data_IF_846063269106
#
_entry.id   IF_846063269106
#
_cell.length_a   1.000
_cell.length_b   1.000
_cell.length_c   1.000
_cell.angle_alpha   90.00
_cell.angle_beta   90.00
_cell.angle_gamma   90.00
#
_symmetry.space_group_name_H-M   'P 1'
#
loop_
_entity.id
_entity.type
_entity.pdbx_description
1 polymer ?
#
# COMPACT_ATOMS: atom_id res chain seq x y z
N UNK A 1 -49.70 40.62 -53.13
CA UNK A 1 -49.67 40.57 -51.44
C UNK A 1 -49.18 38.74 -51.43
N UNK A 2 -47.65 38.85 -51.81
CA UNK A 2 -46.82 37.26 -51.45
C UNK A 2 -46.21 37.02 -50.50
N UNK A 3 -47.01 35.84 -49.92
CA UNK A 3 -46.20 35.13 -49.02
C UNK A 3 -45.23 34.71 -48.91
N UNK A 4 -43.86 34.65 -48.49
CA UNK A 4 -42.50 34.35 -48.31
C UNK A 4 -42.97 32.97 -47.43
N UNK A 5 -42.67 32.15 -47.74
CA UNK A 5 -42.39 30.49 -46.73
C UNK A 5 -40.97 29.94 -46.56
N UNK A 6 -40.40 30.53 -45.42
CA UNK A 6 -39.14 30.03 -44.86
C UNK A 6 -39.08 28.55 -44.92
N UNK A 7 -38.22 28.55 -45.65
CA UNK A 7 -37.07 26.83 -45.49
C UNK A 7 -36.48 26.58 -44.13
N UNK A 8 -37.13 26.05 -43.52
CA UNK A 8 -36.76 25.21 -42.61
C UNK A 8 -35.18 24.62 -42.47
N UNK A 9 -34.25 25.31 -41.73
CA UNK A 9 -32.85 24.23 -41.73
C UNK A 9 -32.85 22.98 -40.99
N UNK A 10 -33.08 21.92 -41.75
CA UNK A 10 -32.90 20.90 -41.15
C UNK A 10 -31.41 19.99 -40.45
N UNK A 11 -31.57 20.84 -39.05
CA UNK A 11 -30.30 20.30 -38.31
C UNK A 11 -29.78 19.04 -38.31
N UNK A 12 -28.23 18.82 -38.85
CA UNK A 12 -27.47 17.97 -39.11
C UNK A 12 -27.50 16.94 -38.04
N UNK A 13 -27.59 15.89 -37.73
CA UNK A 13 -27.74 14.59 -36.70
C UNK A 13 -25.86 14.45 -36.70
N UNK A 14 -25.25 15.17 -35.79
CA UNK A 14 -23.54 15.12 -35.18
C UNK A 14 -23.82 12.97 -34.76
N UNK A 15 -23.17 12.81 -36.06
CA UNK A 15 -22.45 11.44 -35.71
C UNK A 15 -21.85 11.12 -34.35
N UNK A 16 -22.27 10.08 -33.55
CA UNK A 16 -21.57 9.86 -32.32
C UNK A 16 -20.26 10.03 -32.29
N UNK A 17 -19.38 10.87 -31.81
CA UNK A 17 -17.87 10.85 -31.19
C UNK A 17 -17.47 9.11 -31.11
N UNK A 18 -16.93 8.77 -31.59
CA UNK A 18 -16.03 7.53 -31.44
C UNK A 18 -15.58 7.70 -29.73
N UNK A 19 -15.60 6.79 -28.94
CA UNK A 19 -14.92 6.98 -27.86
C UNK A 19 -13.30 6.89 -27.90
N UNK A 20 -12.59 8.37 -27.19
CA UNK A 20 -11.54 8.76 -27.70
C UNK A 20 -10.43 7.91 -27.10
N UNK A 21 -10.05 6.98 -27.61
CA UNK A 21 -9.05 5.21 -27.70
C UNK A 21 -8.24 6.11 -26.99
N UNK A 22 -7.86 6.50 -25.08
CA UNK A 22 -7.15 6.93 -24.41
C UNK A 22 -5.68 6.50 -24.39
N UNK A 23 -4.40 7.25 -24.42
CA UNK A 23 -3.54 6.43 -24.74
C UNK A 23 -3.07 5.22 -23.37
N UNK A 24 -2.25 4.41 -23.80
CA UNK A 24 -1.87 3.24 -23.12
C UNK A 24 -0.94 4.01 -22.05
N UNK A 25 -1.64 3.54 -20.75
CA UNK A 25 -1.21 3.80 -19.31
C UNK A 25 0.11 2.93 -18.99
N UNK A 26 1.22 3.45 -18.52
CA UNK A 26 2.44 3.10 -18.07
C UNK A 26 2.54 3.13 -16.55
N UNK A 27 2.82 2.29 -16.34
CA UNK A 27 3.12 1.85 -14.51
C UNK A 27 4.37 2.66 -14.04
N UNK A 28 4.60 3.02 -13.01
CA UNK A 28 5.98 3.62 -12.56
C UNK A 28 5.60 5.49 -12.97
N UNK A 29 4.50 5.87 -13.85
CA UNK A 29 4.41 6.87 -14.36
C UNK A 29 3.98 7.87 -12.52
N UNK A 30 3.17 7.76 -11.86
CA UNK A 30 2.89 7.96 -10.83
C UNK A 30 1.79 8.90 -10.74
N UNK A 31 0.75 8.12 -11.97
CA UNK A 31 -0.88 9.06 -12.38
C UNK A 31 -1.66 8.17 -11.59
N UNK A 32 -0.87 6.38 -11.29
CA UNK A 32 -2.42 5.80 -10.86
C UNK A 32 -3.61 5.97 -10.25
N UNK A 33 -4.33 5.30 -9.63
CA UNK A 33 -4.12 3.96 -9.88
C UNK A 33 -4.93 3.72 -11.01
N UNK A 34 -4.23 2.53 -11.72
CA UNK A 34 -4.32 1.84 -13.01
C UNK A 34 -5.81 0.91 -13.17
N UNK A 35 -6.82 1.21 -14.52
CA UNK A 35 -7.04 -0.19 -14.79
C UNK A 35 -6.15 -0.90 -15.55
N UNK A 36 -6.40 -2.50 -15.29
CA UNK A 36 -5.73 -3.42 -16.15
C UNK A 36 -6.02 -3.29 -17.55
N UNK A 37 -7.02 -2.81 -17.93
CA UNK A 37 -7.37 -2.76 -19.14
C UNK A 37 -6.88 -1.58 -19.97
N UNK A 38 -6.39 -0.79 -19.37
CA UNK A 38 -5.77 0.21 -19.91
C UNK A 38 -4.05 0.17 -19.86
N UNK A 39 -3.96 -0.28 -19.37
CA UNK A 39 -1.90 -0.99 -19.19
C UNK A 39 -1.39 -1.13 -20.94
N UNK A 40 -0.72 -0.57 -21.08
CA UNK A 40 0.80 -0.65 -22.27
C UNK A 40 0.24 -2.56 -22.04
N UNK A 41 0.99 -2.91 -23.13
CA UNK A 41 0.94 -4.13 -23.30
C UNK A 41 2.21 -4.88 -22.86
N UNK A 42 3.74 -3.92 -22.55
CA UNK A 42 4.69 -3.94 -22.18
C UNK A 42 4.94 -3.40 -20.64
N UNK A 43 3.35 -3.21 -19.85
CA UNK A 43 4.22 -3.03 -18.79
C UNK A 43 3.78 -4.24 -17.82
N UNK A 44 4.97 -4.49 -17.07
CA UNK A 44 6.00 -5.31 -16.29
C UNK A 44 5.40 -5.25 -14.73
N UNK A 45 5.26 -5.83 -14.14
CA UNK A 45 4.43 -5.81 -12.74
C UNK A 45 4.77 -6.79 -11.72
N UNK A 46 5.19 -8.13 -12.81
CA UNK A 46 5.13 -9.46 -11.99
C UNK A 46 6.26 -9.30 -11.03
N UNK A 47 7.15 -8.55 -10.83
CA UNK A 47 8.22 -8.65 -9.53
C UNK A 47 8.69 -7.69 -8.60
N UNK A 48 7.51 -6.26 -9.07
CA UNK A 48 7.07 -4.84 -8.01
C UNK A 48 5.79 -4.94 -8.08
N UNK A 49 4.88 -6.29 -7.84
CA UNK A 49 3.45 -6.28 -7.48
C UNK A 49 3.30 -6.93 -6.55
N UNK A 50 2.44 -7.39 -6.14
CA UNK A 50 1.88 -8.18 -5.43
C UNK A 50 0.21 -8.73 -5.86
N UNK A 51 0.18 -9.47 -6.18
CA UNK A 51 -1.14 -9.81 -7.12
C UNK A 51 -1.57 -10.34 -6.18
N UNK A 52 -3.63 -9.43 -5.65
CA UNK A 52 -4.04 -9.99 -4.80
C UNK A 52 -5.66 -10.38 -6.22
N UNK A 53 -5.71 -10.62 -7.02
CA UNK A 53 -6.77 -11.12 -8.14
C UNK A 53 -7.27 -9.88 -8.45
N UNK A 54 -7.99 -9.21 -7.89
CA UNK A 54 -8.77 -8.08 -8.35
C UNK A 54 -8.14 -6.40 -8.00
N UNK A 55 -6.80 -7.01 -6.89
CA UNK A 55 -5.57 -5.51 -6.84
C UNK A 55 -4.25 -5.97 -6.67
N UNK A 56 -3.62 -5.16 -7.64
CA UNK A 56 -2.05 -5.61 -7.97
C UNK A 56 -1.48 -4.35 -7.00
N UNK A 57 -0.89 -4.69 -6.11
CA UNK A 57 -0.49 -3.64 -4.77
C UNK A 57 0.79 -3.45 -4.74
N UNK A 58 1.89 -2.63 -5.01
CA UNK A 58 3.41 -2.39 -5.20
C UNK A 58 4.25 -2.55 -3.95
N UNK A 59 4.65 -3.28 -4.20
CA UNK A 59 5.85 -3.89 -2.81
C UNK A 59 6.38 -3.02 -2.48
N UNK A 60 6.04 -2.18 -1.02
CA UNK A 60 6.93 -1.26 -0.32
C UNK A 60 8.55 -2.17 0.01
N UNK A 61 9.48 -1.14 -0.25
CA UNK A 61 10.70 -1.65 -0.01
C UNK A 61 10.74 -1.61 1.95
N UNK A 62 11.37 -3.15 2.54
CA UNK A 62 11.50 -3.17 3.84
C UNK A 62 9.75 -3.32 4.28
N UNK A 63 8.83 -3.30 3.71
CA UNK A 63 7.71 -3.43 4.22
C UNK A 63 7.40 -5.01 4.13
N UNK A 64 6.46 -5.08 5.07
CA UNK A 64 6.19 -7.10 5.01
C UNK A 64 4.37 -7.12 4.87
N UNK A 65 4.09 -8.14 4.28
CA UNK A 65 2.76 -8.35 4.66
C UNK A 65 1.95 -9.33 5.29
N UNK A 66 0.82 -8.68 5.89
CA UNK A 66 0.28 -9.79 6.53
C UNK A 66 -1.30 -10.02 5.75
N UNK A 67 -1.71 -10.91 6.06
CA UNK A 67 -3.47 -11.58 5.66
C UNK A 67 -3.98 -11.44 6.67
N UNK A 68 -4.96 -11.25 7.14
CA UNK A 68 -6.28 -10.89 7.62
C UNK A 68 -7.19 -12.29 7.27
N UNK A 69 -7.77 -13.19 7.85
CA UNK A 69 -8.49 -14.37 7.68
C UNK A 69 -9.89 -14.15 8.45
N UNK A 70 -10.82 -14.50 7.54
CA UNK A 70 -12.12 -14.43 7.98
C UNK A 70 -12.25 -15.59 9.24
N UNK A 71 -13.46 -16.24 9.95
CA UNK A 71 -13.85 -17.19 10.22
C UNK A 71 -13.73 -18.47 9.55
N UNK A 72 -14.28 -18.47 8.26
CA UNK A 72 -14.26 -19.27 7.42
C UNK A 72 -12.83 -19.49 6.52
N UNK A 73 -11.53 -19.22 7.29
CA UNK A 73 -10.33 -19.38 6.67
C UNK A 73 -10.43 -18.50 5.22
N UNK A 74 -11.10 -17.77 4.77
CA UNK A 74 -10.74 -17.16 3.75
C UNK A 74 -9.81 -15.72 4.25
N UNK A 75 -9.45 -15.33 3.09
CA UNK A 75 -8.45 -14.00 3.22
C UNK A 75 -9.61 -12.89 3.11
N UNK A 76 -9.39 -12.07 4.09
CA UNK A 76 -10.56 -10.99 4.40
C UNK A 76 -9.78 -9.85 3.82
N UNK A 77 -8.53 -9.36 4.43
CA UNK A 77 -7.42 -8.07 4.16
C UNK A 77 -6.09 -8.51 3.74
N UNK A 78 -5.47 -7.50 3.41
CA UNK A 78 -4.41 -8.01 3.17
C UNK A 78 -3.77 -6.51 4.09
N UNK A 79 -2.40 -6.52 4.68
CA UNK A 79 -2.02 -5.40 5.13
C UNK A 79 -0.65 -4.78 4.36
N UNK A 80 -0.18 -4.10 4.01
CA UNK A 80 1.57 -3.93 3.71
C UNK A 80 1.66 -3.06 5.16
N UNK A 81 2.87 -3.78 6.16
CA UNK A 81 3.45 -3.21 7.30
C UNK A 81 4.33 -2.58 6.55
N UNK A 82 4.27 -1.63 7.11
CA UNK A 82 6.03 -0.56 7.14
C UNK A 82 6.08 0.25 9.03
N UNK A 83 7.83 0.26 8.89
CA UNK A 83 8.32 1.05 9.99
C UNK A 83 7.14 2.39 10.75
N UNK A 84 6.16 3.18 9.26
CA UNK A 84 5.41 4.36 9.64
C UNK A 84 3.44 3.50 10.27
N UNK A 85 3.72 2.37 10.01
CA UNK A 85 2.13 1.78 10.12
C UNK A 85 1.70 0.80 9.47
N UNK A 86 0.71 0.69 8.97
CA UNK A 86 -0.02 -0.15 8.10
C UNK A 86 -0.93 -0.08 7.24
N UNK A 87 -0.67 -0.36 5.71
CA UNK A 87 -1.78 0.18 4.61
C UNK A 87 -2.47 -1.26 3.88
N UNK A 88 -3.95 -1.02 4.20
CA UNK A 88 -4.53 -2.15 3.05
C UNK A 88 -5.32 -1.38 2.04
N UNK A 89 -5.03 -1.87 0.72
CA UNK A 89 -6.05 -1.63 -0.27
C UNK A 89 -6.59 -2.60 -0.13
N UNK A 90 -7.89 -1.91 -0.83
CA UNK A 90 -9.18 -3.12 -0.96
C UNK A 90 -9.88 -2.56 -2.53
N UNK A 91 -10.42 -3.00 -3.05
CA UNK A 91 -11.09 -2.70 -4.63
C UNK A 91 -12.31 -2.96 -4.19
N UNK A 92 -13.73 -1.83 -4.87
CA UNK A 92 -15.19 -1.95 -4.72
C UNK A 92 -15.64 -2.35 -6.44
N UNK A 93 -16.81 -2.97 -6.66
CA UNK A 93 -17.58 -2.96 -7.81
C UNK A 93 -18.20 -1.33 -7.84
N UNK A 94 -18.26 -0.84 -8.81
CA UNK A 94 -18.52 0.80 -8.71
C UNK A 94 -19.56 0.61 -10.08
N UNK A 95 -20.59 2.06 -10.30
CA UNK A 95 -21.16 1.95 -11.20
C UNK A 95 -20.80 2.46 -12.33
N UNK A 96 -21.17 2.72 -13.50
CA UNK A 96 -20.01 3.30 -14.67
C UNK A 96 -20.12 4.57 -14.19
N UNK A 97 -21.48 5.54 -13.76
CA UNK A 97 -20.56 6.84 -13.25
C UNK A 97 -20.13 7.05 -11.95
N UNK A 98 -19.44 8.22 -12.49
CA UNK A 98 -18.22 8.56 -11.31
C UNK A 98 -18.97 8.84 -10.16
N UNK A 99 -18.50 8.94 -8.50
CA UNK A 99 -19.21 9.47 -7.67
C UNK A 99 -19.03 8.76 -6.47
N UNK A 100 -18.69 7.24 -6.40
CA UNK A 100 -19.46 6.80 -5.44
C UNK A 100 -18.19 6.56 -4.29
N UNK A 101 -17.00 7.07 -4.31
CA UNK A 101 -16.06 7.24 -3.16
C UNK A 101 -16.86 8.90 -2.54
N UNK A 102 -17.45 9.93 -3.38
CA UNK A 102 -17.33 11.00 -2.72
C UNK A 102 -19.01 10.32 -1.43
N UNK A 103 -19.86 9.34 -1.97
CA UNK A 103 -21.02 9.23 -1.27
C UNK A 103 -20.54 8.60 -0.29
N UNK A 104 -19.49 7.81 -0.23
CA UNK A 104 -18.79 6.90 0.88
C UNK A 104 -17.93 7.77 1.73
N UNK A 105 -17.32 9.26 1.60
CA UNK A 105 -16.75 9.91 2.07
C UNK A 105 -17.77 10.48 3.24
N UNK A 106 -18.72 10.62 2.86
CA UNK A 106 -19.85 11.30 3.57
C UNK A 106 -20.14 10.10 4.83
N UNK A 107 -20.97 8.86 4.38
CA UNK A 107 -20.94 7.93 5.48
C UNK A 107 -20.42 7.39 5.99
N UNK A 108 -18.76 7.41 5.57
CA UNK A 108 -17.54 7.05 6.24
C UNK A 108 -17.17 8.08 7.42
N UNK A 109 -17.45 9.18 7.21
CA UNK A 109 -17.20 10.60 7.84
C UNK A 109 -18.35 9.96 9.63
N UNK A 110 -20.04 10.24 8.85
CA UNK A 110 -20.63 9.68 9.96
C UNK A 110 -20.57 9.09 10.46
N UNK A 111 -20.22 7.73 10.41
CA UNK A 111 -19.92 6.27 11.10
C UNK A 111 -18.63 6.60 11.83
N UNK A 112 -17.57 7.36 11.27
CA UNK A 112 -16.38 7.98 12.42
C UNK A 112 -16.77 8.44 13.55
N UNK A 113 -17.25 9.38 13.13
CA UNK A 113 -17.54 10.35 13.97
C UNK A 113 -18.91 9.74 15.28
N UNK A 114 -19.57 8.92 14.94
CA UNK A 114 -20.69 7.82 15.74
C UNK A 114 -19.75 7.59 16.85
N UNK A 115 -19.09 6.42 16.01
CA UNK A 115 -17.58 5.72 16.83
C UNK A 115 -16.74 6.85 17.54
N UNK A 116 -16.62 7.95 17.74
CA UNK A 116 -16.21 8.91 18.63
C UNK A 116 -14.60 9.48 18.30
N UNK A 117 -14.75 9.23 16.55
CA UNK A 117 -13.24 9.28 16.24
C UNK A 117 -13.15 10.98 16.07
N UNK A 118 -12.47 11.73 15.78
CA UNK A 118 -12.43 13.20 15.19
C UNK A 118 -11.64 13.12 13.63
N UNK A 119 -12.92 13.63 13.43
CA UNK A 119 -12.41 13.42 11.75
C UNK A 119 -12.76 14.77 10.79
N UNK A 120 -11.57 14.90 9.97
CA UNK A 120 -11.33 15.79 9.13
C UNK A 120 -11.28 15.21 7.58
N UNK A 121 -11.62 15.98 6.86
CA UNK A 121 -12.11 15.82 5.10
C UNK A 121 -10.91 16.86 4.94
N UNK A 122 -9.74 16.17 4.17
CA UNK A 122 -8.90 17.03 3.71
C UNK A 122 -8.67 16.82 1.96
N UNK A 123 -8.17 17.77 1.43
CA UNK A 123 -8.18 17.70 -0.07
C UNK A 123 -6.59 16.78 -0.70
N UNK A 124 -6.83 15.66 -1.20
CA UNK A 124 -5.60 14.83 -1.56
C UNK A 124 -5.06 15.05 -3.39
N UNK A 125 -4.30 14.27 -3.68
CA UNK A 125 -4.15 14.40 -5.04
C UNK A 125 -5.57 13.68 -6.06
N UNK A 126 -6.18 12.78 -5.65
CA UNK A 126 -7.50 12.16 -6.17
C UNK A 126 -8.64 12.64 -5.72
N UNK A 127 -8.59 13.88 -4.85
CA UNK A 127 -9.61 14.21 -4.07
C UNK A 127 -10.10 14.54 -2.82
N UNK A 128 -11.18 14.13 -2.22
CA UNK A 128 -11.30 14.23 -0.69
C UNK A 128 -10.88 12.52 -0.19
N UNK A 129 -10.12 13.10 0.93
CA UNK A 129 -9.01 11.97 2.04
C UNK A 129 -10.47 12.34 3.21
N UNK A 130 -10.49 11.21 4.04
CA UNK A 130 -10.82 11.62 5.17
C UNK A 130 -9.56 10.89 6.04
N UNK A 131 -9.66 11.69 7.13
CA UNK A 131 -8.57 11.71 8.16
C UNK A 131 -9.31 11.53 9.42
N UNK A 132 -9.39 10.20 10.65
CA UNK A 132 -9.70 10.38 11.71
C UNK A 132 -8.86 9.80 12.77
N UNK A 133 -8.85 10.69 13.85
CA UNK A 133 -8.03 10.72 14.92
C UNK A 133 -8.57 10.16 15.79
N UNK A 134 -8.13 9.03 16.64
CA UNK A 134 -8.84 7.96 17.98
C UNK A 134 -7.63 7.81 18.51
N UNK A 135 -8.10 7.49 20.13
CA UNK A 135 -6.78 6.99 21.31
C UNK A 135 -5.93 6.27 20.60
N UNK A 136 -4.85 6.51 20.23
CA UNK A 136 -4.01 5.77 19.33
C UNK A 136 -3.28 5.67 18.55
N UNK A 137 -4.03 6.55 17.79
CA UNK A 137 -3.79 6.76 15.94
C UNK A 137 -4.21 8.06 15.34
N UNK A 138 -3.86 7.91 13.79
CA UNK A 138 -4.46 8.45 12.97
C UNK A 138 -4.84 6.76 12.02
N UNK A 139 -6.23 7.20 11.00
CA UNK A 139 -6.43 6.69 10.18
C UNK A 139 -6.96 7.26 8.73
N UNK A 140 -6.31 7.03 7.68
CA UNK A 140 -6.23 8.20 6.39
C UNK A 140 -6.79 7.19 5.71
N UNK A 141 -8.16 7.36 4.90
CA UNK A 141 -8.57 6.69 4.02
C UNK A 141 -8.73 7.66 2.85
N UNK A 142 -8.11 7.17 1.56
CA UNK A 142 -7.78 7.51 0.59
C UNK A 142 -8.69 6.27 -0.69
N UNK A 143 -9.47 7.41 -1.32
CA UNK A 143 -10.76 6.57 -2.01
C UNK A 143 -10.25 7.11 -3.59
N UNK A 144 -10.07 6.42 -4.41
CA UNK A 144 -10.21 6.77 -6.47
C UNK A 144 -11.59 6.18 -6.66
N UNK A 145 -12.06 6.62 -7.64
CA UNK A 145 -13.14 6.17 -8.76
C UNK A 145 -12.50 5.76 -9.83
N UNK A 146 -12.61 4.87 -10.13
CA UNK A 146 -12.15 3.81 -11.75
C UNK A 146 -13.44 4.24 -12.27
N UNK A 147 -13.10 3.05 -13.59
CA UNK A 147 -14.51 2.90 -14.53
C UNK A 147 -14.71 1.15 -13.91
N UNK A 148 -16.19 1.60 -13.48
CA UNK A 148 -16.64 0.46 -12.72
C UNK A 148 -16.47 -0.10 -11.48
N UNK A 149 -15.40 0.45 -10.87
CA UNK A 149 -14.86 0.54 -9.99
C UNK A 149 -14.67 1.58 -9.15
N UNK A 150 -13.83 1.02 -7.92
CA UNK A 150 -13.28 1.97 -6.68
C UNK A 150 -12.68 1.48 -5.87
N UNK A 151 -11.21 2.30 -5.68
CA UNK A 151 -10.27 1.69 -4.71
C UNK A 151 -10.44 2.61 -3.06
N UNK A 152 -10.55 1.92 -2.08
CA UNK A 152 -10.00 2.75 -0.65
C UNK A 152 -8.50 1.78 -0.12
N UNK A 153 -7.91 3.09 0.05
CA UNK A 153 -6.68 2.78 0.72
C UNK A 153 -7.27 3.07 2.08
N UNK A 154 -6.52 1.98 3.09
CA UNK A 154 -6.64 2.80 4.41
C UNK A 154 -5.39 2.61 5.00
N UNK A 155 -4.65 3.89 5.68
CA UNK A 155 -3.15 4.03 6.60
C UNK A 155 -3.64 4.10 7.67
N UNK A 156 -3.29 3.22 8.48
CA UNK A 156 -3.63 3.25 10.45
C UNK A 156 -1.50 3.25 10.76
N UNK A 157 -1.66 4.58 11.38
CA UNK A 157 -0.30 4.41 12.07
C UNK A 157 -0.53 5.13 13.59
N UNK A 158 0.42 5.32 14.35
CA UNK A 158 0.40 5.84 15.36
C UNK A 158 0.56 7.93 14.92
N UNK A 159 0.61 8.30 15.86
CA UNK A 159 0.42 9.84 16.00
C UNK A 159 0.99 10.49 15.07
N UNK A 160 2.61 9.90 15.48
CA UNK A 160 4.33 10.64 15.16
C UNK A 160 4.49 9.95 13.57
N UNK A 161 3.71 9.04 13.06
CA UNK A 161 4.36 8.33 12.02
C UNK A 161 3.06 8.58 11.15
N UNK A 162 2.02 9.65 10.75
CA UNK A 162 0.56 9.11 10.63
C UNK A 162 1.03 10.09 9.11
N UNK A 163 1.87 11.13 8.82
CA UNK A 163 2.16 11.86 7.53
C UNK A 163 3.46 11.00 7.05
N UNK A 164 3.87 10.36 7.19
CA UNK A 164 5.00 9.51 6.95
C UNK A 164 4.42 8.60 5.87
N UNK A 165 3.32 7.76 6.70
CA UNK A 165 2.15 6.55 6.33
C UNK A 165 1.77 7.42 5.16
N UNK A 166 1.19 8.40 4.79
CA UNK A 166 0.16 9.22 4.77
C UNK A 166 0.92 9.54 2.89
N UNK A 167 2.14 9.73 2.80
CA UNK A 167 3.33 9.38 1.85
C UNK A 167 3.63 8.28 1.02
N UNK A 168 3.54 7.60 2.04
CA UNK A 168 3.79 5.85 1.59
C UNK A 168 2.56 5.42 1.22
N UNK A 169 0.90 5.47 1.82
CA UNK A 169 0.00 5.26 0.90
C UNK A 169 -0.43 5.92 -0.20
N UNK A 170 -0.49 7.39 -0.49
CA UNK A 170 -0.72 8.06 -1.67
C UNK A 170 0.38 7.06 -2.39
N UNK A 171 1.62 6.92 -2.60
CA UNK A 171 2.87 6.22 -3.60
C UNK A 171 2.14 4.86 -4.20
N UNK A 172 1.74 4.09 -2.72
CA UNK A 172 0.77 2.80 -2.84
C UNK A 172 -0.09 2.72 -3.79
N UNK A 173 -0.93 4.11 -3.38
CA UNK A 173 -2.12 3.97 -4.76
C UNK A 173 -2.13 4.53 -5.85
N UNK A 174 -0.86 5.61 -6.42
CA UNK A 174 -0.47 6.20 -7.61
C UNK A 174 0.14 4.70 -8.54
N UNK A 175 0.61 3.83 -7.79
CA UNK A 175 0.92 2.68 -8.23
C UNK A 175 0.43 1.04 -8.67
N UNK A 176 -0.87 1.26 -7.92
CA UNK A 176 -2.10 0.16 -7.55
C UNK A 176 -2.59 -0.36 -9.11
N UNK A 177 -2.38 -1.58 -9.26
CA UNK A 177 -3.20 -1.62 -10.66
C UNK A 177 -4.76 -2.36 -10.10
N UNK A 178 -5.80 -2.07 -10.70
CA UNK A 178 -6.99 -2.51 -10.55
C UNK A 178 -7.47 -3.61 -11.88
N UNK A 179 -7.81 -4.93 -11.22
CA UNK A 179 -8.53 -5.80 -12.45
C UNK A 179 -9.61 -6.47 -11.83
N UNK A 180 -10.94 -5.77 -12.23
CA UNK A 180 -12.31 -5.80 -12.15
C UNK A 180 -12.80 -6.45 -12.32
N UNK A 181 -11.97 -7.64 -13.99
CA UNK A 181 -12.40 -8.63 -14.04
C UNK A 181 -14.27 -8.43 -15.10
N UNK A 182 -14.86 -9.17 -15.37
CA UNK A 182 -15.81 -8.97 -16.06
C UNK A 182 -17.17 -9.46 -15.26
N UNK A 183 -17.34 -10.41 -14.39
CA UNK A 183 -18.25 -10.91 -13.70
C UNK A 183 -18.87 -9.27 -13.09
N UNK A 184 -20.63 -10.10 -13.04
CA UNK A 184 -21.42 -8.91 -12.22
C UNK A 184 -21.55 -8.83 -11.24
N UNK A 185 -21.09 -7.63 -10.29
CA UNK A 185 -20.58 -7.15 -8.71
C UNK A 185 -21.69 -6.34 -8.89
N UNK A 186 -22.48 -6.33 -7.70
CA UNK A 186 -23.51 -5.23 -7.31
C UNK A 186 -22.82 -4.08 -6.90
N UNK A 187 -22.74 -2.94 -7.69
CA UNK A 187 -22.08 -1.46 -6.61
C UNK A 187 -21.83 -1.49 -4.93
N UNK A 188 -20.66 -1.53 -4.51
CA UNK A 188 -20.16 -0.80 -3.15
C UNK A 188 -19.76 -2.49 -2.57
N UNK A 189 -20.19 -3.69 -3.66
CA UNK A 189 -19.65 -4.80 -3.18
C UNK A 189 -18.40 -5.11 -3.20
N UNK A 190 -17.16 -5.53 -2.20
CA UNK A 190 -15.59 -5.79 -2.21
C UNK A 190 -15.69 -6.88 -3.22
N UNK A 191 -14.54 -6.34 -4.18
CA UNK A 191 -13.87 -7.26 -5.10
C UNK A 191 -13.24 -8.74 -4.33
N UNK A 192 -13.24 -9.84 -5.00
CA UNK A 192 -12.49 -10.58 -4.55
C UNK A 192 -11.12 -10.58 -4.40
N UNK A 193 -10.43 -11.27 -3.13
CA UNK A 193 -9.18 -11.66 -2.95
C UNK A 193 -8.40 -12.67 -2.69
N UNK A 194 -8.14 -12.95 -3.73
CA UNK A 194 -6.90 -14.12 -4.07
C UNK A 194 -5.82 -13.55 -3.64
N UNK A 195 -5.27 -15.15 -2.77
CA UNK A 195 -3.83 -15.09 -2.63
C UNK A 195 -2.64 -15.29 -3.58
N UNK A 196 -1.61 -15.08 -4.05
CA UNK A 196 -0.28 -15.93 -4.61
C UNK A 196 -0.22 -17.22 -3.67
N UNK A 197 -0.32 -18.45 -4.93
CA UNK A 197 0.07 -19.92 -4.61
C UNK A 197 1.33 -19.46 -2.68
N UNK A 198 2.58 -19.43 -3.42
CA UNK A 198 3.55 -19.26 -2.45
C UNK A 198 3.17 -18.36 -1.32
N UNK A 199 2.27 -17.37 -0.74
CA UNK A 199 1.52 -16.09 -0.30
C UNK A 199 0.36 -17.52 1.02
N UNK A 200 -0.10 -17.67 -0.01
CA UNK A 200 -1.14 -19.03 0.76
C UNK A 200 -0.62 -20.21 1.18
N UNK A 201 0.27 -20.74 1.33
CA UNK A 201 1.12 -21.51 1.14
C UNK A 201 1.71 -21.31 2.63
N UNK A 202 2.84 -20.27 2.72
CA UNK A 202 3.16 -19.23 3.67
C UNK A 202 1.88 -19.25 5.30
N UNK A 203 0.72 -18.74 4.39
CA UNK A 203 -0.45 -18.55 5.43
C UNK A 203 -0.84 -19.74 6.32
N UNK A 204 -0.87 -20.91 5.60
CA UNK A 204 -1.45 -22.48 5.72
C UNK A 204 -0.09 -22.80 7.00
N UNK A 205 1.05 -22.26 6.97
CA UNK A 205 2.21 -23.14 7.35
C UNK A 205 1.89 -22.46 9.10
N UNK A 206 1.35 -20.89 8.71
CA UNK A 206 2.05 -20.21 10.00
C UNK A 206 0.84 -20.55 10.76
N UNK A 207 -0.68 -20.90 10.07
CA UNK A 207 -1.67 -21.25 10.71
C UNK A 207 -1.40 -22.59 11.60
N UNK A 208 -1.33 -23.91 10.38
CA UNK A 208 -0.66 -24.54 11.20
C UNK A 208 0.32 -24.42 12.72
N UNK A 209 1.19 -23.87 12.03
CA UNK A 209 2.30 -23.39 13.64
C UNK A 209 1.28 -23.28 14.88
N UNK A 210 0.41 -22.56 14.58
CA UNK A 210 -0.02 -21.81 15.75
C UNK A 210 -1.17 -22.81 15.98
N UNK A 211 -1.87 -23.33 15.33
CA UNK A 211 -2.62 -24.72 15.85
C UNK A 211 -2.13 -25.51 16.71
N UNK A 212 -0.84 -25.96 16.33
CA UNK A 212 0.16 -26.80 16.90
C UNK A 212 0.54 -26.39 18.54
N UNK A 213 0.87 -25.37 18.42
CA UNK A 213 1.39 -24.83 19.67
C UNK A 213 0.02 -24.24 20.31
N UNK A 214 -1.10 -24.80 20.46
CA UNK A 214 -2.16 -24.25 21.22
C UNK A 214 -2.61 -23.17 21.69
N UNK A 215 -1.88 -22.25 20.81
CA UNK A 215 -1.99 -20.30 20.66
C UNK A 215 -3.54 -20.24 20.23
N UNK A 216 -4.32 -21.13 19.70
CA UNK A 216 -5.54 -20.89 18.45
C UNK A 216 -7.04 -21.28 20.43
N UNK A 217 -6.78 -21.75 21.15
CA UNK A 217 -7.40 -21.95 22.36
C UNK A 217 -7.33 -20.92 23.46
N UNK A 218 -6.46 -20.14 23.15
CA UNK A 218 -6.08 -18.75 24.16
C UNK A 218 -6.67 -17.93 23.54
N UNK A 219 -6.85 -17.41 22.39
CA UNK A 219 -8.17 -16.27 21.46
C UNK A 219 -9.52 -16.68 21.36
N UNK A 220 -10.05 -18.10 22.05
CA UNK A 220 -11.78 -18.38 21.88
C UNK A 220 -11.93 -17.55 23.57
N UNK A 221 -11.26 -17.24 24.43
CA UNK A 221 -11.80 -17.11 25.30
C UNK A 221 -12.53 -15.39 25.15
N UNK A 222 -14.01 -15.40 25.71
CA UNK A 222 -15.23 -14.08 25.67
C UNK A 222 -14.16 -13.40 26.89
N UNK A 223 -13.87 -12.17 25.75
CA UNK A 223 -13.96 -10.81 26.68
C UNK A 223 -15.38 -10.25 26.85
N UNK A 224 -15.19 -9.58 28.02
CA UNK A 224 -16.80 -9.22 27.87
C UNK A 224 -17.15 -7.74 26.87
N UNK A 225 -18.32 -8.63 26.60
CA UNK A 225 -19.03 -7.33 25.78
C UNK A 225 -18.86 -5.65 26.09
N UNK A 226 -17.73 -5.18 24.73
CA UNK A 226 -18.23 -3.75 24.22
C UNK A 226 -19.17 -4.32 22.88
N UNK A 227 -19.84 -3.18 22.73
CA UNK A 227 -20.68 -3.63 21.21
C UNK A 227 -19.83 -2.70 20.29
N UNK A 228 -19.20 -3.32 19.59
CA UNK A 228 -18.58 -2.71 18.32
C UNK A 228 -17.79 -4.22 17.19
N UNK A 229 -19.28 -4.49 16.24
CA UNK A 229 -18.85 -5.60 15.46
C UNK A 229 -17.55 -5.59 14.88
N UNK A 230 -16.11 -6.09 15.53
CA UNK A 230 -14.62 -6.17 14.87
C UNK A 230 -15.23 -7.53 14.95
N UNK A 231 -15.28 -8.63 13.65
CA UNK A 231 -14.96 -9.57 13.37
C UNK A 231 -13.58 -10.32 14.30
N UNK A 232 -13.22 -11.28 15.10
CA UNK A 232 -12.09 -11.55 15.51
C UNK A 232 -11.77 -12.02 14.20
N UNK A 233 -10.37 -11.83 13.61
CA UNK A 233 -9.88 -12.32 12.47
C UNK A 233 -8.25 -12.91 12.89
N UNK A 234 -8.38 -13.93 12.54
CA UNK A 234 -6.64 -14.82 12.94
C UNK A 234 -5.96 -13.94 12.14
N UNK A 235 -4.56 -13.35 12.84
CA UNK A 235 -3.66 -12.46 12.33
C UNK A 235 -2.30 -13.43 11.47
N UNK A 236 -2.08 -14.00 10.17
CA UNK A 236 -1.24 -14.59 9.93
C UNK A 236 -0.19 -13.13 9.15
N UNK A 237 1.15 -13.42 9.96
CA UNK A 237 2.16 -12.53 9.55
C UNK A 237 3.26 -13.44 8.64
N UNK A 238 3.26 -13.01 7.10
CA UNK A 238 4.60 -13.28 6.49
C UNK A 238 5.33 -12.28 5.96
N UNK A 239 6.18 -12.74 6.03
CA UNK A 239 7.18 -12.06 5.68
C UNK A 239 7.88 -11.83 4.10
N UNK A 240 8.05 -11.35 3.84
CA UNK A 240 8.23 -10.91 1.16
C UNK A 240 9.27 -10.47 2.12
N UNK A 241 10.46 -10.68 2.00
CA UNK A 241 11.15 -10.12 2.10
C UNK A 241 12.12 -10.00 0.79
N UNK A 242 11.85 -8.80 -0.35
CA UNK A 242 12.41 -7.94 -1.37
C UNK A 242 14.02 -8.87 -0.94
N UNK A 243 14.37 -9.16 -2.09
CA UNK A 243 15.45 -10.11 -2.69
C UNK A 243 16.66 -8.58 -2.48
N UNK A 244 17.55 -8.59 -1.94
CA UNK A 244 18.54 -6.81 -1.52
C UNK A 244 19.03 -7.43 -2.53
N UNK A 245 19.24 -5.87 -3.69
CA UNK A 245 20.08 -5.47 -4.89
C UNK A 245 21.33 -6.67 -4.64
N UNK A 246 22.16 -7.36 -5.32
CA UNK A 246 23.73 -7.39 -5.32
C UNK A 246 24.32 -6.49 -4.87
N UNK A 247 25.37 -6.57 -3.43
CA UNK A 247 25.97 -5.71 -3.27
C UNK A 247 26.68 -5.12 -3.99
N UNK A 248 27.41 -4.06 -4.31
CA UNK A 248 28.45 -3.44 -5.21
C UNK A 248 29.65 -4.29 -5.33
N UNK A 249 30.27 -4.78 -6.07
CA UNK A 249 31.36 -5.13 -6.39
C UNK A 249 32.23 -4.73 -5.36
N UNK A 250 33.39 -4.96 -4.07
CA UNK A 250 34.37 -4.72 -3.64
C UNK A 250 35.14 -3.95 -4.71
N UNK A 251 35.65 -2.52 -4.69
CA UNK A 251 36.59 -1.94 -5.83
C UNK A 251 37.61 -2.36 -5.55
N UNK A 252 38.27 -2.69 -6.52
CA UNK A 252 39.92 -3.17 -7.01
C UNK A 252 41.03 -2.75 -5.65
N UNK A 253 41.36 -3.77 -5.14
CA UNK A 253 42.54 -2.79 -4.15
C UNK A 253 43.17 -2.31 -4.90
N UNK A 254 43.93 -1.39 -4.81
CA UNK A 254 45.71 -1.28 -5.76
C UNK A 254 46.51 -2.08 -4.95
N UNK A 255 47.68 -2.66 -5.95
CA UNK A 255 48.30 -4.07 -5.66
C UNK A 255 49.50 -2.59 -4.69
N UNK A 256 49.85 -3.79 -3.56
CA UNK A 256 50.78 -3.11 -2.47
C UNK A 256 52.21 -2.93 -3.37
N UNK A 257 52.81 -1.36 -3.46
CA UNK A 257 54.29 -1.23 -3.67
C UNK A 257 55.62 -1.79 -3.15
N UNK A 258 55.97 -2.43 -3.80
CA UNK A 258 57.21 -2.76 -3.45
C UNK A 258 57.91 -2.09 -1.77
N UNK A 259 58.40 -3.04 -1.20
CA UNK A 259 58.63 -2.44 0.43
C UNK A 259 59.81 -1.92 0.09
N UNK A 260 60.39 -0.47 -0.02
CA UNK A 260 61.64 -0.38 0.02
C UNK A 260 62.86 -0.39 1.94
N UNK A 261 63.84 -1.17 1.50
CA UNK A 261 64.21 -1.64 2.56
C UNK A 261 65.23 -0.06 3.22
N UNK A 262 64.96 0.51 4.14
CA UNK A 262 65.87 1.73 5.12
C UNK A 262 66.05 0.85 6.28
N UNK A 263 67.52 0.65 6.31
CA UNK A 263 67.84 -0.11 7.56
C UNK A 263 68.44 1.08 8.51
N UNK A 264 67.94 0.74 9.94
CA UNK A 264 68.51 1.19 11.01
C UNK A 264 68.56 2.42 11.45
N UNK A 265 68.98 2.78 12.81
CA UNK A 265 68.76 2.03 13.84
C UNK A 265 68.54 2.19 14.98
N UNK A 266 68.62 1.20 15.71
CA UNK A 266 67.85 1.04 17.42
C UNK A 266 68.32 1.76 18.39
N UNK A 267 67.02 2.64 19.16
CA UNK A 267 67.21 2.76 20.50
C UNK A 267 66.02 2.79 21.00
N UNK A 268 66.89 2.54 22.72
CA UNK A 268 66.04 2.22 23.68
C UNK A 268 65.38 2.84 24.35
N UNK A 269 64.37 2.80 25.17
CA UNK A 269 63.60 3.91 25.90
C UNK A 269 62.38 3.47 26.38
N UNK A 270 62.43 2.91 27.96
CA UNK A 270 61.58 2.06 28.18
C UNK A 270 60.48 3.44 28.78
N UNK A 271 59.20 2.70 28.91
CA UNK A 271 57.98 3.99 29.12
C UNK A 271 57.76 3.95 30.85
N UNK A 272 58.97 3.70 31.03
CA UNK A 272 59.03 3.99 33.23
C UNK A 272 60.07 4.82 33.63
N UNK A 273 60.48 5.88 32.49
CA UNK A 273 61.65 6.97 32.82
C UNK A 273 60.66 8.26 32.62
N UNK A 274 59.24 8.20 31.80
CA UNK A 274 58.39 9.72 31.73
C UNK A 274 57.89 10.00 32.54
N UNK A 275 57.68 9.17 34.02
CA UNK A 275 56.86 9.45 35.12
C UNK A 275 57.53 10.10 36.12
N UNK A 276 58.98 10.53 36.39
CA UNK A 276 60.01 10.60 37.04
C UNK A 276 60.02 12.57 37.23
N UNK A 277 59.41 13.18 36.44
CA UNK A 277 60.13 14.52 36.15
C UNK A 277 58.86 15.45 35.71
N UNK A 278 57.86 15.63 37.05
CA UNK A 278 56.78 16.36 37.16
C UNK A 278 57.28 17.62 38.24
N UNK A 279 57.45 18.76 37.78
CA UNK A 279 58.07 19.48 39.03
C UNK A 279 56.99 20.55 39.49
N UNK A 280 56.35 20.58 40.33
CA UNK A 280 55.67 21.23 40.83
C UNK A 280 55.48 22.64 41.73
N UNK A 281 54.92 23.56 40.58
CA UNK A 281 54.37 24.81 41.50
C UNK A 281 53.00 24.29 41.23
#
# INVERSE_FOLDING_TARGET
>A
MARERGRGRRGGRGAPSAPAESEPQVIGSGQGPYDIGDLAPESRFENSHLDLGSVLVPVVEGGQVTVEMSADHQPQSVFLVTPHGRITVAAFAAPKSSGQWREVVLELTESLQTEGAETAIETGFWGREVVATVPGGVHRFIGVDGSRWMIRAVASAPTAGAEALAKVARAVVSETVVRRGDDPHPPRTPLPIVLPPVLAEQVAAAQQEMADSGQMAASAAPAPNDSGAQAQSAQATVRVQGTPPPAPAPDPQPDPEPAEKKTGPVSSGSAMQQLRNRPQR
#
